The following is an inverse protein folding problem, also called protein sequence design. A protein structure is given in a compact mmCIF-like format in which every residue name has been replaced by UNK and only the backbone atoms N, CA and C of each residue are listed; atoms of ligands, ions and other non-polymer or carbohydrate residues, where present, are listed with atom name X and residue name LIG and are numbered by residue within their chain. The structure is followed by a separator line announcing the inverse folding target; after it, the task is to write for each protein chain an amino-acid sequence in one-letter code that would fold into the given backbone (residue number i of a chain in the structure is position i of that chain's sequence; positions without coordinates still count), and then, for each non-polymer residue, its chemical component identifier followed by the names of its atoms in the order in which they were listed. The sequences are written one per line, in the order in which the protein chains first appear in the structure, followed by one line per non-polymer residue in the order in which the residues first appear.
data_IF_255435177290
#
_entry.id   IF_255435177290
#
_cell.length_a   1.000
_cell.length_b   1.000
_cell.length_c   1.000
_cell.angle_alpha   90.00
_cell.angle_beta   90.00
_cell.angle_gamma   90.00
#
_symmetry.space_group_name_H-M   'P 1'
#
loop_
_entity.id
_entity.type
_entity.pdbx_description
1 polymer ?
#
# COMPACT_ATOMS: atom_id res chain seq x y z
N UNK A 1 -95.14 1.39 26.13
CA UNK A 1 -93.65 1.58 25.36
C UNK A 1 -92.94 3.55 25.52
N UNK A 2 -91.98 2.87 26.64
CA UNK A 2 -91.80 3.73 27.01
C UNK A 2 -90.18 3.65 26.54
N UNK A 3 -89.59 5.01 25.50
CA UNK A 3 -88.23 4.93 24.65
C UNK A 3 -87.63 5.91 26.22
N UNK A 4 -86.39 4.92 26.56
CA UNK A 4 -85.87 5.79 27.17
C UNK A 4 -84.45 6.35 26.33
N UNK A 5 -83.87 7.50 26.56
CA UNK A 5 -82.75 8.14 25.86
C UNK A 5 -82.14 8.26 27.12
N UNK A 6 -80.37 7.45 26.64
CA UNK A 6 -79.52 7.69 27.36
C UNK A 6 -78.41 8.58 26.71
N UNK A 7 -78.49 9.47 27.68
CA UNK A 7 -77.26 10.63 26.66
C UNK A 7 -75.64 10.27 27.61
N UNK A 8 -74.86 10.16 26.60
CA UNK A 8 -73.07 9.75 26.93
C UNK A 8 -72.31 11.27 26.84
N UNK A 9 -72.11 11.54 27.92
CA UNK A 9 -71.70 12.47 27.68
C UNK A 9 -70.47 12.43 27.38
N UNK A 10 -69.28 12.72 25.89
CA UNK A 10 -68.42 12.33 25.73
C UNK A 10 -67.19 13.28 26.48
N UNK A 11 -66.66 13.04 28.04
CA UNK A 11 -65.39 13.83 28.05
C UNK A 11 -64.06 13.75 27.30
N UNK A 12 -63.66 14.76 26.03
CA UNK A 12 -63.08 14.80 25.33
C UNK A 12 -61.53 15.23 26.25
N UNK A 13 -60.39 14.47 26.22
CA UNK A 13 -59.38 14.84 27.01
C UNK A 13 -58.24 15.08 25.73
N UNK A 14 -58.09 16.39 25.42
CA UNK A 14 -57.24 16.41 24.55
C UNK A 14 -55.32 16.33 25.16
N UNK A 15 -54.97 15.20 24.70
CA UNK A 15 -53.70 14.78 24.81
C UNK A 15 -52.83 15.73 23.88
N UNK A 16 -52.23 16.85 24.50
CA UNK A 16 -51.11 17.33 23.56
C UNK A 16 -49.85 16.63 23.85
N UNK A 17 -50.04 16.05 21.92
CA UNK A 17 -48.35 15.65 21.96
C UNK A 17 -47.71 16.59 22.08
N UNK A 18 -46.49 16.78 22.94
CA UNK A 18 -45.54 17.97 22.48
C UNK A 18 -44.28 17.16 21.65
N UNK A 19 -44.62 17.47 20.31
CA UNK A 19 -43.72 16.75 19.90
C UNK A 19 -42.15 17.76 20.05
N UNK A 20 -41.16 17.31 20.98
CA UNK A 20 -39.96 17.46 20.91
C UNK A 20 -39.25 17.10 18.99
N UNK A 21 -39.22 18.33 18.38
CA UNK A 21 -37.96 17.95 17.40
C UNK A 21 -36.49 18.06 17.75
N UNK A 22 -36.44 16.59 18.19
CA UNK A 22 -35.38 16.48 18.24
C UNK A 22 -34.64 16.73 17.14
N UNK A 23 -33.75 17.22 16.99
CA UNK A 23 -32.87 18.08 15.65
C UNK A 23 -31.89 16.56 15.41
N UNK A 24 -31.73 15.92 14.21
CA UNK A 24 -30.67 15.32 14.39
C UNK A 24 -29.41 15.52 15.05
N UNK A 25 -28.72 14.74 15.98
CA UNK A 25 -27.72 14.98 16.29
C UNK A 25 -26.59 15.23 15.24
N UNK A 26 -26.18 16.08 15.03
CA UNK A 26 -24.83 15.99 14.04
C UNK A 26 -23.99 15.02 14.06
N UNK A 27 -23.43 13.56 13.93
CA UNK A 27 -22.81 12.76 13.83
C UNK A 27 -21.73 13.33 13.96
N UNK A 28 -21.16 14.37 13.41
CA UNK A 28 -19.53 14.90 13.58
C UNK A 28 -19.45 15.91 14.78
N UNK A 29 -20.47 16.16 15.44
CA UNK A 29 -20.30 16.69 16.67
C UNK A 29 -19.38 15.72 17.58
N UNK A 30 -18.30 16.23 18.00
CA UNK A 30 -17.30 15.89 18.84
C UNK A 30 -16.27 15.10 18.38
N UNK A 31 -15.96 15.00 17.04
CA UNK A 31 -14.61 14.65 16.18
C UNK A 31 -13.90 15.40 16.00
N UNK A 32 -12.91 15.92 16.93
CA UNK A 32 -11.95 16.88 16.80
C UNK A 32 -10.74 15.92 15.62
N UNK A 33 -11.03 16.88 14.46
CA UNK A 33 -9.43 16.22 13.97
C UNK A 33 -8.44 16.67 14.98
N UNK A 34 -7.21 15.56 14.71
CA UNK A 34 -6.55 15.65 15.38
C UNK A 34 -5.11 16.68 14.58
N UNK A 35 -5.73 17.98 15.50
CA UNK A 35 -4.53 18.90 15.84
C UNK A 35 -3.37 18.46 15.91
N UNK A 36 -2.47 18.46 15.08
CA UNK A 36 -1.01 18.44 15.09
C UNK A 36 -0.19 18.26 16.77
N UNK A 37 -0.75 17.70 17.17
CA UNK A 37 0.18 16.91 18.88
C UNK A 37 1.88 17.84 18.08
N UNK A 38 2.16 18.69 18.60
CA UNK A 38 3.59 18.55 18.82
C UNK A 38 4.63 17.45 18.69
N UNK A 39 5.46 17.90 17.53
CA UNK A 39 6.45 17.19 17.16
C UNK A 39 7.49 16.95 18.04
N UNK A 40 7.37 15.82 19.18
CA UNK A 40 8.35 15.48 19.68
C UNK A 40 10.03 16.26 19.02
N UNK A 41 10.32 17.01 19.78
CA UNK A 41 11.76 17.52 19.12
C UNK A 41 12.80 16.32 18.75
N UNK A 42 13.13 15.86 17.81
CA UNK A 42 13.97 15.09 17.38
C UNK A 42 15.44 16.11 17.49
N UNK A 43 16.10 16.06 18.34
CA UNK A 43 17.70 16.96 18.21
C UNK A 43 18.07 16.62 16.83
N UNK A 44 19.04 17.84 16.74
CA UNK A 44 19.73 17.97 15.10
C UNK A 44 20.54 16.70 15.24
N UNK A 45 21.20 15.67 14.81
CA UNK A 45 22.17 15.07 14.34
C UNK A 45 23.10 16.11 13.71
N UNK A 46 23.73 16.35 14.31
CA UNK A 46 24.79 17.48 13.58
C UNK A 46 25.87 16.14 12.71
N UNK A 47 25.87 16.18 11.14
CA UNK A 47 26.31 15.49 10.24
C UNK A 47 27.77 15.95 10.06
N UNK A 48 28.54 15.49 11.48
CA UNK A 48 30.12 15.13 11.45
C UNK A 48 30.22 13.50 10.02
N UNK A 49 30.97 14.35 9.14
CA UNK A 49 31.60 13.35 7.92
C UNK A 49 32.93 12.83 8.49
N UNK A 50 32.86 11.69 9.15
CA UNK A 50 33.47 10.80 9.85
C UNK A 50 33.54 9.89 8.68
N UNK A 51 34.84 9.48 7.53
CA UNK A 51 35.14 8.67 6.41
C UNK A 51 35.03 7.32 7.91
N UNK A 52 34.63 6.71 8.35
CA UNK A 52 34.89 5.38 8.77
C UNK A 52 33.96 4.34 8.15
N UNK A 53 34.78 3.22 8.02
CA UNK A 53 34.57 2.09 6.82
C UNK A 53 33.15 1.65 8.05
N UNK A 54 31.58 1.69 8.02
CA UNK A 54 30.82 0.73 8.83
C UNK A 54 30.30 -0.21 8.07
N UNK A 55 31.08 -1.50 8.58
CA UNK A 55 30.69 -2.63 8.49
C UNK A 55 29.19 -2.44 8.12
N UNK A 56 28.72 -3.28 6.73
CA UNK A 56 27.27 -3.33 7.05
C UNK A 56 26.57 -4.07 7.76
N UNK A 57 25.82 -4.35 8.60
CA UNK A 57 25.13 -5.37 9.36
C UNK A 57 24.92 -6.56 8.66
N UNK A 58 25.79 -7.28 8.62
CA UNK A 58 25.53 -8.67 8.23
C UNK A 58 23.95 -9.40 8.48
N UNK A 59 23.01 -9.65 7.39
CA UNK A 59 22.04 -10.26 8.07
C UNK A 59 22.32 -11.50 7.74
N UNK A 60 22.51 -12.36 9.07
CA UNK A 60 23.03 -13.31 9.63
C UNK A 60 22.53 -14.74 9.18
N UNK A 61 21.92 -14.70 8.08
CA UNK A 61 21.11 -15.62 7.49
C UNK A 61 22.00 -16.66 6.57
N UNK A 62 22.42 -17.53 7.11
CA UNK A 62 23.34 -18.53 6.40
C UNK A 62 22.55 -19.43 5.20
N UNK A 63 22.87 -18.55 4.17
CA UNK A 63 22.03 -19.39 3.10
C UNK A 63 23.01 -20.25 2.34
N UNK A 64 23.56 -21.81 2.65
CA UNK A 64 24.20 -22.43 2.16
C UNK A 64 24.20 -22.25 0.42
N UNK A 65 25.58 -22.14 0.13
CA UNK A 65 25.38 -21.70 -1.45
C UNK A 65 25.35 -22.49 -2.18
N UNK A 66 23.83 -22.45 -2.88
CA UNK A 66 23.64 -23.00 -3.95
C UNK A 66 24.62 -23.92 -4.73
N UNK A 67 25.20 -24.45 -5.16
CA UNK A 67 26.03 -25.06 -6.13
C UNK A 67 24.86 -25.61 -7.39
N UNK A 68 24.59 -24.10 -7.87
CA UNK A 68 23.86 -24.87 -9.42
C UNK A 68 24.90 -24.60 -10.48
N UNK A 69 25.42 -25.85 -11.13
CA UNK A 69 26.18 -25.76 -12.50
C UNK A 69 25.75 -25.31 -13.36
N UNK A 70 26.44 -24.77 -14.56
CA UNK A 70 26.37 -23.49 -15.13
C UNK A 70 24.83 -24.17 -16.01
N UNK A 71 23.89 -23.81 -15.94
CA UNK A 71 22.81 -23.67 -16.93
C UNK A 71 23.35 -22.72 -18.05
N UNK A 72 23.11 -22.90 -19.23
CA UNK A 72 23.43 -22.06 -20.72
C UNK A 72 22.40 -21.16 -20.75
N UNK A 73 21.08 -20.90 -20.01
CA UNK A 73 19.87 -20.16 -20.64
C UNK A 73 19.86 -19.37 -19.32
N UNK A 74 18.79 -18.53 -19.81
CA UNK A 74 18.26 -17.93 -18.69
C UNK A 74 17.98 -18.18 -17.24
N UNK A 75 18.22 -17.29 -16.59
CA UNK A 75 17.81 -17.40 -15.33
C UNK A 75 16.19 -17.68 -14.69
N UNK A 76 15.42 -18.67 -14.90
CA UNK A 76 13.74 -18.81 -14.65
C UNK A 76 13.49 -18.22 -12.59
N UNK A 77 12.93 -17.06 -12.98
CA UNK A 77 12.14 -15.74 -11.96
C UNK A 77 10.80 -16.09 -12.41
N UNK A 78 10.49 -16.24 -10.66
CA UNK A 78 9.01 -15.35 -10.74
C UNK A 78 9.05 -14.72 -9.74
N UNK A 79 7.99 -14.09 -9.50
CA UNK A 79 7.66 -12.78 -9.20
C UNK A 79 6.10 -12.84 -8.42
N UNK A 80 5.54 -13.23 -7.90
CA UNK A 80 4.30 -13.09 -7.16
C UNK A 80 3.57 -11.84 -7.77
N UNK A 81 4.02 -10.80 -7.43
CA UNK A 81 3.54 -9.24 -8.23
C UNK A 81 4.70 -8.52 -9.44
N UNK A 82 4.08 -8.09 -10.61
CA UNK A 82 4.85 -6.49 -11.31
C UNK A 82 5.58 -6.17 -10.93
N UNK A 83 5.40 -5.47 -9.94
CA UNK A 83 6.77 -4.86 -9.65
C UNK A 83 8.20 -5.19 -8.72
N UNK A 84 7.67 -6.13 -8.29
CA UNK A 84 9.02 -6.70 -7.78
C UNK A 84 10.02 -7.49 -9.46
N UNK A 85 8.29 -7.41 -9.97
CA UNK A 85 8.83 -8.72 -11.29
C UNK A 85 9.63 -7.47 -11.75
N UNK A 86 9.26 -6.58 -12.22
CA UNK A 86 9.82 -5.34 -13.29
C UNK A 86 11.36 -5.23 -12.61
N UNK A 87 11.43 -4.90 -11.33
CA UNK A 87 12.31 -4.38 -10.93
C UNK A 87 14.27 -5.57 -10.75
N UNK A 88 13.35 -7.09 -10.57
CA UNK A 88 14.19 -8.01 -10.76
C UNK A 88 14.26 -8.19 -12.12
N UNK A 89 13.22 -7.83 -13.28
CA UNK A 89 13.54 -7.79 -15.11
C UNK A 89 14.80 -7.01 -15.06
N UNK A 90 14.70 -6.04 -14.58
CA UNK A 90 15.78 -4.69 -14.90
C UNK A 90 16.81 -5.03 -14.62
N UNK A 91 17.42 -5.38 -13.24
CA UNK A 91 18.15 -5.98 -12.56
C UNK A 91 19.40 -7.08 -13.76
N UNK A 92 18.28 -8.55 -13.98
CA UNK A 92 19.06 -9.42 -14.68
C UNK A 92 19.62 -9.20 -15.75
N UNK A 93 18.31 -8.33 -16.45
CA UNK A 93 18.58 -8.25 -18.20
C UNK A 93 18.38 -9.52 -19.06
N UNK A 94 19.05 -10.16 -19.73
CA UNK A 94 19.19 -11.38 -20.67
C UNK A 94 19.53 -12.28 -19.73
N UNK A 95 20.44 -12.13 -18.59
CA UNK A 95 20.70 -12.89 -18.02
C UNK A 95 19.41 -13.74 -17.11
N UNK A 96 18.36 -12.76 -17.03
CA UNK A 96 16.74 -13.78 -16.14
C UNK A 96 15.74 -13.86 -17.22
N UNK A 97 14.73 -14.64 -17.26
CA UNK A 97 14.13 -14.94 -17.34
C UNK A 97 12.13 -14.95 -16.69
N UNK A 98 11.82 -13.43 -16.59
CA UNK A 98 11.08 -13.32 -15.71
C UNK A 98 9.85 -12.90 -15.94
N UNK A 99 9.01 -14.33 -15.04
CA UNK A 99 7.41 -14.36 -15.00
C UNK A 99 6.87 -13.78 -13.71
N UNK A 100 5.82 -12.27 -14.01
CA UNK A 100 5.30 -11.95 -13.01
C UNK A 100 3.78 -12.88 -13.15
N UNK A 101 2.96 -12.97 -11.90
CA UNK A 101 2.01 -13.94 -11.92
C UNK A 101 0.49 -13.01 -11.96
N UNK A 102 0.66 -11.65 -10.58
CA UNK A 102 -0.30 -10.77 -10.74
C UNK A 102 0.09 -9.84 -10.96
N UNK A 103 -1.08 -9.32 -12.13
CA UNK A 103 -0.57 -8.20 -13.19
C UNK A 103 -1.77 -7.56 -14.08
N UNK A 104 -3.03 -8.38 -13.80
CA UNK A 104 -4.48 -8.28 -13.98
C UNK A 104 -4.29 -6.31 -13.34
N UNK A 105 -4.97 -5.28 -14.18
CA UNK A 105 -5.04 -3.99 -13.99
C UNK A 105 -6.20 -4.04 -12.98
N UNK A 106 -7.36 -5.01 -13.36
CA UNK A 106 -8.68 -4.84 -13.07
C UNK A 106 -9.05 -5.51 -11.63
N UNK A 107 -8.01 -6.83 -11.04
CA UNK A 107 -8.05 -7.56 -9.94
C UNK A 107 -7.63 -7.08 -8.71
N UNK A 108 -8.47 -6.99 -7.65
CA UNK A 108 -7.52 -6.79 -6.16
C UNK A 108 -6.88 -8.08 -6.13
N UNK A 109 -5.40 -7.55 -5.62
CA UNK A 109 -4.22 -8.59 -5.55
C UNK A 109 -4.28 -9.42 -4.45
N UNK A 110 -5.18 -8.99 -3.20
CA UNK A 110 -5.28 -9.49 -1.85
C UNK A 110 -6.39 -10.48 -2.33
N UNK A 111 -7.02 -10.60 -3.34
CA UNK A 111 -8.08 -11.99 -3.40
C UNK A 111 -7.58 -12.70 -4.44
N UNK A 112 -6.26 -12.94 -5.25
CA UNK A 112 -5.75 -13.58 -6.14
C UNK A 112 -5.47 -15.16 -5.31
N UNK A 113 -6.40 -15.83 -6.59
CA UNK A 113 -6.27 -17.54 -6.22
C UNK A 113 -5.12 -18.19 -7.32
N UNK A 114 -4.47 -18.72 -6.97
CA UNK A 114 -3.17 -19.25 -7.99
C UNK A 114 -3.62 -20.57 -8.70
N UNK A 115 -3.46 -20.74 -9.66
CA UNK A 115 -3.95 -21.72 -10.64
C UNK A 115 -2.78 -22.82 -10.78
N UNK A 116 -3.37 -24.04 -11.60
CA UNK A 116 -2.23 -24.85 -11.89
C UNK A 116 -1.20 -24.24 -12.92
N UNK A 117 -1.02 -23.42 -13.60
CA UNK A 117 0.08 -22.58 -14.69
C UNK A 117 0.94 -21.79 -13.50
N UNK A 118 0.22 -21.29 -12.61
CA UNK A 118 1.06 -20.54 -11.37
C UNK A 118 1.80 -21.77 -10.49
N UNK A 119 1.48 -22.86 -10.35
CA UNK A 119 2.08 -23.85 -9.94
C UNK A 119 3.23 -24.35 -10.14
N UNK A 120 3.23 -24.72 -11.91
CA UNK A 120 4.31 -25.21 -12.53
C UNK A 120 5.55 -24.03 -12.99
N UNK A 121 5.21 -22.83 -13.05
CA UNK A 121 5.69 -21.58 -13.01
C UNK A 121 6.84 -21.21 -11.84
N UNK A 122 6.28 -21.44 -10.20
CA UNK A 122 6.88 -21.71 -9.24
C UNK A 122 7.80 -22.60 -9.06
N UNK A 123 7.44 -23.89 -9.42
CA UNK A 123 7.59 -25.02 -9.33
C UNK A 123 8.95 -25.01 -10.23
N UNK A 124 9.01 -24.66 -11.53
CA UNK A 124 10.33 -24.26 -12.53
C UNK A 124 11.32 -23.16 -12.35
N UNK A 125 10.50 -22.15 -11.54
CA UNK A 125 11.91 -20.80 -10.93
C UNK A 125 12.78 -21.69 -10.35
N UNK A 126 13.82 -21.03 -10.66
CA UNK A 126 15.45 -21.02 -9.77
C UNK A 126 15.23 -19.79 -8.76
N UNK A 127 14.56 -18.68 -8.84
CA UNK A 127 14.24 -17.72 -7.69
C UNK A 127 13.30 -17.35 -7.85
N UNK A 128 12.32 -17.32 -6.74
CA UNK A 128 11.06 -16.73 -6.76
C UNK A 128 10.65 -15.71 -5.34
N UNK A 129 10.47 -14.63 -5.40
CA UNK A 129 9.98 -13.01 -4.85
C UNK A 129 8.80 -13.24 -4.83
N UNK A 130 8.47 -13.08 -3.57
CA UNK A 130 6.94 -12.78 -2.98
C UNK A 130 7.21 -11.48 -2.40
N UNK A 131 6.07 -10.95 -1.93
CA UNK A 131 5.68 -9.47 -0.78
C UNK A 131 5.95 -10.08 0.21
N UNK A 132 5.18 -11.13 0.39
CA UNK A 132 4.73 -11.86 2.43
C UNK A 132 3.68 -10.61 2.70
N UNK A 133 3.71 -10.81 3.92
CA UNK A 133 3.11 -9.80 4.89
C UNK A 133 1.30 -10.19 4.92
N UNK A 134 0.97 -11.23 4.32
CA UNK A 134 -0.36 -11.64 3.70
C UNK A 134 -0.65 -11.52 2.48
N UNK A 135 0.03 -10.73 1.94
CA UNK A 135 -0.22 -9.83 0.38
C UNK A 135 -0.92 -11.33 -0.64
N UNK A 136 0.40 -12.26 -0.45
CA UNK A 136 0.60 -13.55 -1.88
C UNK A 136 0.93 -14.96 -1.00
N UNK A 137 0.02 -14.62 0.26
CA UNK A 137 -0.04 -16.06 0.91
C UNK A 137 -0.69 -17.82 0.02
N UNK A 138 -0.97 -17.56 -0.99
CA UNK A 138 -0.72 -18.51 -2.40
C UNK A 138 0.41 -18.78 -2.78
N UNK A 139 1.20 -17.82 -3.11
CA UNK A 139 2.35 -17.65 -3.48
C UNK A 139 3.05 -18.81 -2.09
N UNK A 140 3.29 -18.19 -1.21
CA UNK A 140 4.22 -19.17 -0.07
C UNK A 140 3.40 -20.76 -0.29
N UNK A 141 2.50 -21.05 -0.32
CA UNK A 141 1.78 -22.18 0.15
C UNK A 141 2.09 -23.25 -1.35
N UNK A 142 2.20 -22.19 -2.59
CA UNK A 142 2.90 -23.22 -3.91
C UNK A 142 3.85 -23.37 -3.38
N UNK A 143 5.27 -22.89 -3.12
CA UNK A 143 6.20 -23.25 -3.07
C UNK A 143 6.64 -24.00 -1.87
N UNK A 144 5.82 -23.77 -0.77
CA UNK A 144 5.64 -24.99 0.39
C UNK A 144 5.29 -26.40 -0.08
N UNK A 145 4.18 -26.47 -1.10
CA UNK A 145 3.75 -27.96 -1.41
C UNK A 145 5.09 -28.59 -2.76
N UNK A 146 5.63 -27.76 -3.43
CA UNK A 146 6.27 -28.49 -4.31
C UNK A 146 7.71 -28.25 -4.20
N UNK A 147 7.99 -27.26 -2.81
CA UNK A 147 9.40 -27.10 -2.28
C UNK A 147 10.96 -27.65 -2.60
N UNK A 148 11.12 -27.30 -4.37
CA UNK A 148 11.87 -27.69 -4.78
C UNK A 148 13.40 -27.90 -4.04
N UNK A 149 14.46 -28.16 -3.44
CA UNK A 149 15.31 -27.80 -2.74
C UNK A 149 16.62 -27.40 -3.33
N UNK A 150 16.50 -26.74 -4.78
CA UNK A 150 17.41 -25.63 -4.92
C UNK A 150 16.61 -24.64 -5.28
N UNK A 151 15.33 -24.19 -5.15
CA UNK A 151 15.01 -22.46 -5.45
C UNK A 151 15.08 -21.95 -4.18
N UNK A 152 15.53 -20.78 -4.62
CA UNK A 152 16.04 -19.34 -4.09
C UNK A 152 14.89 -18.36 -3.40
N UNK A 153 14.08 -18.28 -2.46
CA UNK A 153 13.00 -17.54 -1.90
C UNK A 153 13.14 -16.25 -1.59
N UNK A 154 13.18 -15.22 -1.99
CA UNK A 154 13.35 -13.61 -0.97
C UNK A 154 11.41 -13.23 -1.16
N UNK A 155 11.48 -13.87 0.44
CA UNK A 155 10.30 -12.73 1.15
C UNK A 155 10.82 -11.44 1.34
N UNK A 156 9.59 -10.41 0.78
CA UNK A 156 10.33 -9.05 1.17
C UNK A 156 9.88 -8.49 1.95
N UNK A 157 8.47 -9.11 2.85
CA UNK A 157 8.41 -8.75 4.27
C UNK A 157 9.35 -9.21 5.05
N UNK A 158 10.09 -10.36 5.38
CA UNK A 158 10.68 -10.94 6.21
C UNK A 158 11.71 -10.20 5.87
N UNK A 159 12.32 -9.97 4.98
CA UNK A 159 13.84 -9.15 4.49
C UNK A 159 13.73 -8.01 5.69
N UNK A 160 12.04 -6.99 5.15
CA UNK A 160 12.24 -6.24 5.65
C UNK A 160 11.78 -5.68 7.20
N UNK A 161 11.46 -7.02 8.02
CA UNK A 161 11.54 -7.28 9.68
C UNK A 161 9.67 -6.57 9.44
N UNK A 162 9.05 -6.45 8.12
CA UNK A 162 7.42 -6.70 8.19
C UNK A 162 6.96 -8.35 7.62
N UNK A 163 5.97 -8.39 9.17
CA UNK A 163 5.72 -9.91 9.07
C UNK A 163 4.28 -10.60 10.06
N UNK A 164 4.21 -11.54 9.37
CA UNK A 164 2.23 -12.09 10.11
C UNK A 164 3.32 -13.00 11.43
N UNK A 165 2.60 -12.52 12.79
CA UNK A 165 3.35 -13.25 14.01
C UNK A 165 1.88 -13.98 14.31
N UNK A 166 1.70 -14.98 14.70
CA UNK A 166 0.73 -15.78 15.29
C UNK A 166 -0.71 -15.97 14.59
N UNK A 167 -0.53 -15.41 13.18
CA UNK A 167 -1.35 -15.06 12.23
C UNK A 167 -2.12 -13.88 12.25
N UNK A 168 -1.51 -13.13 12.74
CA UNK A 168 -2.16 -11.71 12.95
C UNK A 168 -1.20 -10.45 12.31
N UNK A 169 -1.08 -9.81 10.89
CA UNK A 169 -0.46 -9.23 10.18
C UNK A 169 0.00 -8.01 11.60
N UNK A 170 1.54 -7.97 11.12
CA UNK A 170 1.71 -6.89 12.07
C UNK A 170 2.81 -5.47 11.51
N UNK A 171 1.81 -5.71 10.34
CA UNK A 171 2.70 -4.57 8.92
C UNK A 171 1.82 -4.05 7.71
N UNK A 172 1.80 -3.35 7.21
CA UNK A 172 1.32 -2.60 5.75
C UNK A 172 1.96 -3.44 4.77
N UNK A 173 1.51 -4.69 4.13
CA UNK A 173 1.88 -5.20 3.02
C UNK A 173 2.37 -4.31 1.66
N UNK A 174 2.39 -3.05 1.52
CA UNK A 174 2.32 -2.09 0.47
C UNK A 174 3.59 -1.63 0.49
N UNK A 175 4.70 -2.49 0.35
CA UNK A 175 6.03 -2.31 0.92
C UNK A 175 6.89 -1.58 -0.50
N UNK A 176 6.42 -1.65 -1.49
CA UNK A 176 6.83 -0.61 -2.59
C UNK A 176 6.47 0.41 -2.56
N UNK A 177 5.66 0.66 -2.29
CA UNK A 177 5.50 2.49 -1.88
C UNK A 177 6.61 3.70 -0.51
N UNK A 178 7.23 2.35 0.11
CA UNK A 178 8.48 2.85 0.81
C UNK A 178 10.02 3.01 0.17
N UNK A 179 10.95 3.71 -0.41
CA UNK A 179 12.06 4.05 -0.85
C UNK A 179 12.95 2.97 -0.06
N UNK A 180 12.77 2.95 1.37
CA UNK A 180 13.67 2.11 2.32
C UNK A 180 13.53 0.78 1.99
N UNK A 181 12.83 0.50 2.09
CA UNK A 181 12.35 -1.34 1.50
C UNK A 181 12.15 -1.79 0.04
N UNK A 182 12.39 -0.62 -0.54
CA UNK A 182 12.77 -1.21 -2.69
C UNK A 182 14.04 -1.36 -2.47
N UNK A 183 14.68 -0.30 -1.76
CA UNK A 183 16.53 -0.55 -1.86
C UNK A 183 16.81 -1.59 -1.00
N UNK A 184 16.66 -1.84 0.23
CA UNK A 184 16.29 -3.12 0.43
C UNK A 184 16.67 -4.40 -0.45
N UNK A 185 14.85 -4.58 -0.87
CA UNK A 185 15.04 -5.80 -1.76
C UNK A 185 15.36 -5.79 -2.99
N UNK A 186 15.66 -4.30 -3.35
CA UNK A 186 17.04 -4.59 -4.64
C UNK A 186 17.84 -5.33 -4.58
N UNK A 187 18.79 -4.43 -3.51
CA UNK A 187 20.38 -5.17 -2.99
C UNK A 187 19.73 -6.65 -2.51
N UNK A 188 18.84 -6.64 -2.27
CA UNK A 188 18.68 -8.90 -1.70
C UNK A 188 18.46 -9.42 -3.30
N UNK A 189 17.87 -8.77 -4.34
CA UNK A 189 17.83 -9.66 -5.48
C UNK A 189 19.24 -9.60 -6.18
N UNK A 190 20.02 -8.74 -6.31
CA UNK A 190 21.66 -8.09 -6.47
C UNK A 190 21.98 -9.45 -5.85
N UNK A 191 21.84 -9.44 -4.85
CA UNK A 191 23.22 -10.65 -3.92
C UNK A 191 23.11 -12.20 -4.42
N UNK A 192 21.43 -12.32 -4.56
CA UNK A 192 20.84 -13.66 -4.78
C UNK A 192 20.99 -14.15 -6.25
N UNK A 193 20.55 -12.70 -7.65
CA UNK A 193 21.15 -13.35 -8.24
C UNK A 193 22.80 -13.74 -8.83
N UNK A 194 23.75 -12.58 -7.94
CA UNK A 194 25.32 -13.01 -8.14
C UNK A 194 25.20 -14.39 -7.31
N UNK A 195 24.30 -15.01 -6.00
CA UNK A 195 24.91 -16.15 -5.69
C UNK A 195 24.64 -17.44 -6.61
N UNK A 196 23.42 -17.07 -7.22
CA UNK A 196 22.52 -18.35 -8.73
C UNK A 196 23.43 -18.12 -9.70
N UNK A 197 24.45 -17.02 -10.28
CA UNK A 197 25.24 -17.07 -11.43
C UNK A 197 26.69 -15.84 -11.04
N UNK A 198 27.78 -16.51 -10.45
CA UNK A 198 28.89 -15.44 -10.52
C UNK A 198 29.19 -15.40 -11.24
N UNK A 199 29.12 -15.57 -12.40
CA UNK A 199 29.76 -15.74 -13.75
C UNK A 199 29.28 -13.84 -14.32
N UNK A 200 28.09 -14.06 -13.57
CA UNK A 200 27.61 -12.91 -14.47
C UNK A 200 27.57 -11.46 -13.25
N UNK A 201 28.73 -12.01 -11.95
CA UNK A 201 28.52 -10.96 -11.19
C UNK A 201 28.51 -9.27 -11.87
N UNK A 202 29.57 -9.15 -12.76
CA UNK A 202 30.21 -7.71 -13.08
C UNK A 202 28.97 -6.92 -14.05
N UNK A 203 28.01 -8.06 -15.05
CA UNK A 203 26.94 -7.57 -15.49
C UNK A 203 25.92 -7.24 -14.26
N UNK A 204 25.25 -7.86 -12.99
CA UNK A 204 24.43 -7.42 -12.27
C UNK A 204 24.86 -6.08 -11.92
N UNK A 205 25.78 -5.86 -11.27
CA UNK A 205 26.99 -4.77 -10.80
C UNK A 205 26.40 -3.61 -11.56
N UNK A 206 26.52 -3.67 -13.14
CA UNK A 206 26.19 -2.64 -13.58
C UNK A 206 25.07 -2.30 -13.86
N UNK A 207 23.75 -3.55 -13.58
CA UNK A 207 22.40 -2.93 -13.61
C UNK A 207 21.97 -2.37 -12.27
N UNK A 208 22.27 -2.97 -11.66
CA UNK A 208 22.08 -2.29 -9.68
C UNK A 208 22.31 -0.93 -9.88
N UNK A 209 23.51 -0.65 -10.23
CA UNK A 209 24.55 0.47 -10.60
C UNK A 209 23.43 1.57 -10.66
N UNK A 210 23.23 1.01 -12.69
CA UNK A 210 21.94 1.94 -13.49
C UNK A 210 20.42 2.31 -12.55
N UNK A 211 19.63 0.55 -11.72
CA UNK A 211 18.90 1.26 -10.96
C UNK A 211 18.49 1.94 -9.94
N UNK A 212 19.69 1.82 -9.25
CA UNK A 212 20.09 2.84 -7.88
C UNK A 212 19.44 4.16 -8.54
N UNK A 213 20.35 4.77 -9.65
CA UNK A 213 20.63 5.80 -9.97
C UNK A 213 18.75 6.30 -10.33
N UNK A 214 18.39 5.18 -11.05
CA UNK A 214 17.10 5.49 -11.48
C UNK A 214 15.90 5.80 -10.66
N UNK A 215 16.07 5.16 -8.94
CA UNK A 215 15.48 5.30 -8.77
C UNK A 215 15.64 6.54 -7.57
N UNK A 216 16.74 6.57 -7.38
CA UNK A 216 17.71 7.80 -7.08
C UNK A 216 16.92 9.28 -7.57
N UNK A 217 16.50 9.22 -8.83
CA UNK A 217 15.89 10.10 -9.62
C UNK A 217 14.04 10.02 -9.22
N UNK A 218 13.30 9.45 -8.92
CA UNK A 218 11.95 8.76 -8.73
C UNK A 218 12.19 9.73 -7.30
N UNK A 219 13.35 8.71 -6.29
CA UNK A 219 12.57 9.40 -4.89
C UNK A 219 13.18 10.82 -5.14
N UNK A 220 13.48 11.81 -5.68
CA UNK A 220 13.59 12.71 -5.70
C UNK A 220 12.46 13.92 -6.04
N UNK A 221 11.68 12.91 -7.07
CA UNK A 221 10.12 13.65 -7.04
C UNK A 221 9.33 13.46 -5.96
N UNK A 222 9.30 12.06 -4.88
CA UNK A 222 8.78 12.10 -4.05
C UNK A 222 9.42 13.15 -2.99
N UNK A 223 10.64 13.53 -2.85
CA UNK A 223 11.28 14.69 -1.95
C UNK A 223 10.39 15.73 -2.36
N UNK A 224 10.30 16.35 -3.36
CA UNK A 224 9.74 17.54 -4.05
C UNK A 224 8.51 17.64 -3.36
N UNK A 225 7.38 16.43 -3.34
CA UNK A 225 6.28 16.30 -2.61
C UNK A 225 6.34 17.00 -1.13
N UNK A 226 7.47 15.81 -0.44
CA UNK A 226 7.34 16.12 0.55
C UNK A 226 8.26 17.90 0.60
N UNK A 227 9.09 18.53 0.41
CA UNK A 227 9.32 19.53 0.30
C UNK A 227 8.43 21.24 0.37
N UNK A 228 7.15 20.43 -0.34
CA UNK A 228 6.21 21.43 -0.69
C UNK A 228 5.60 21.39 -0.10
N UNK A 229 4.72 20.05 0.79
CA UNK A 229 3.57 20.01 1.17
C UNK A 229 3.54 19.05 2.16
N UNK A 230 4.72 19.38 2.81
CA UNK A 230 4.84 18.35 4.33
C UNK A 230 3.89 19.05 5.56
N UNK A 231 2.75 18.37 6.01
CA UNK A 231 2.21 18.48 6.58
C UNK A 231 0.44 18.72 6.16
N UNK A 232 0.39 18.91 4.47
CA UNK A 232 -0.92 18.90 4.33
C UNK A 232 -1.69 17.56 4.66
N UNK A 233 -3.19 18.10 5.05
CA UNK A 233 -4.00 17.04 5.10
C UNK A 233 -4.25 16.55 4.21
N UNK A 234 -4.17 14.80 3.93
CA UNK A 234 -4.59 14.19 3.13
C UNK A 234 -5.63 12.75 3.79
N UNK A 235 -6.51 12.88 2.73
CA UNK A 235 -6.67 11.15 3.03
C UNK A 235 -6.67 9.75 2.31
N UNK A 236 -6.97 8.55 2.68
CA UNK A 236 -7.05 7.61 1.61
C UNK A 236 -8.46 6.66 1.90
N UNK A 237 -8.47 5.59 1.59
CA UNK A 237 -9.56 4.85 1.51
C UNK A 237 -8.80 3.53 2.10
N UNK A 238 -7.54 3.19 1.45
CA UNK A 238 -7.24 2.39 2.19
C UNK A 238 -5.22 2.07 2.33
N UNK A 239 -5.36 1.51 3.26
CA UNK A 239 -3.72 1.44 3.96
C UNK A 239 -2.23 1.29 2.91
N UNK A 240 -2.50 1.39 1.73
CA UNK A 240 -1.40 1.39 0.29
C UNK A 240 -0.79 3.02 0.45
N UNK A 241 -1.63 3.79 0.99
CA UNK A 241 -0.70 5.10 1.19
C UNK A 241 -0.14 5.42 2.29
N UNK A 242 -0.16 4.93 3.28
CA UNK A 242 0.52 4.94 4.36
C UNK A 242 2.02 5.33 4.33
N UNK A 243 2.86 4.29 3.12
CA UNK A 243 4.21 4.47 3.29
C UNK A 243 4.48 5.99 2.53
N UNK A 244 3.60 6.31 1.61
CA UNK A 244 4.73 7.37 0.76
C UNK A 244 3.68 8.85 1.44
N UNK A 245 2.79 8.79 2.04
CA UNK A 245 2.33 9.58 3.18
C UNK A 245 3.11 9.74 4.03
N UNK A 246 4.03 8.83 4.70
CA UNK A 246 5.09 8.93 5.81
C UNK A 246 6.51 9.00 4.99
N UNK A 247 6.68 8.68 3.80
CA UNK A 247 8.05 9.41 3.48
C UNK A 247 8.21 11.23 2.69
N UNK A 248 6.73 11.57 2.28
CA UNK A 248 6.42 13.04 2.37
C UNK A 248 6.02 13.33 3.04
N UNK A 249 5.84 12.97 4.35
CA UNK A 249 5.15 13.78 5.34
C UNK A 249 4.10 14.53 5.37
N UNK A 250 3.04 13.90 4.46
CA UNK A 250 1.96 14.20 4.47
C UNK A 250 0.71 13.87 5.57
N UNK A 251 -0.10 14.55 6.21
CA UNK A 251 -0.62 14.49 7.55
C UNK A 251 -1.80 13.45 6.68
N UNK A 252 -1.74 12.03 7.04
CA UNK A 252 -2.64 11.76 6.58
C UNK A 252 -3.74 11.38 7.80
N UNK A 253 -4.84 11.20 7.64
CA UNK A 253 -5.92 11.52 8.71
C UNK A 253 -7.05 10.42 9.03
N UNK A 254 -7.28 9.89 7.56
CA UNK A 254 -8.03 8.86 7.70
C UNK A 254 -8.28 7.83 8.73
N UNK A 255 -9.16 7.16 9.52
CA UNK A 255 -9.19 6.59 10.15
C UNK A 255 -8.21 4.81 10.36
N UNK A 256 -7.45 4.78 10.65
CA UNK A 256 -6.38 3.67 10.28
C UNK A 256 -7.16 2.15 10.27
N UNK A 257 -8.15 1.94 11.24
CA UNK A 257 -9.44 0.90 11.11
C UNK A 257 -10.22 0.88 10.28
N UNK A 258 -10.60 1.97 9.25
CA UNK A 258 -11.00 2.05 8.07
C UNK A 258 -10.32 1.47 6.88
N UNK A 259 -9.00 1.85 7.38
CA UNK A 259 -8.19 1.95 6.01
C UNK A 259 -7.48 0.21 6.43
N UNK A 260 -7.54 -0.35 7.83
CA UNK A 260 -6.70 -1.83 7.41
C UNK A 260 -8.13 -2.55 7.23
N UNK A 261 -9.44 -2.61 7.87
CA UNK A 261 -10.60 -3.43 7.21
C UNK A 261 -10.47 -3.58 5.51
N UNK A 262 -10.34 -2.41 5.14
CA UNK A 262 -11.01 -2.27 3.67
C UNK A 262 -9.64 -2.90 2.96
N UNK A 263 -8.12 -2.71 3.37
CA UNK A 263 -7.09 -3.73 2.91
C UNK A 263 -7.36 -5.47 2.80
N UNK A 264 -7.79 -5.55 4.01
CA UNK A 264 -8.11 -7.18 4.39
C UNK A 264 -9.47 -7.24 3.72
N UNK A 265 -10.13 -6.89 2.81
CA UNK A 265 -11.20 -7.36 1.89
C UNK A 265 -12.33 -6.64 3.25
N UNK A 266 -12.21 -6.87 4.23
CA UNK A 266 -13.26 -6.68 5.40
C UNK A 266 -14.40 -5.33 5.91
N UNK A 267 -15.29 -5.39 6.05
CA UNK A 267 -16.25 -4.32 6.23
C UNK A 267 -15.75 -3.71 7.42
N UNK A 268 -15.33 -2.33 7.34
CA UNK A 268 -14.87 -1.36 8.15
C UNK A 268 -16.26 -0.84 9.21
N UNK A 269 -15.73 -0.83 10.54
CA UNK A 269 -16.68 -0.70 11.74
C UNK A 269 -17.91 1.04 10.84
N UNK A 270 -19.19 0.63 11.78
CA UNK A 270 -19.56 2.21 11.71
C UNK A 270 -18.96 3.13 12.01
N UNK A 271 -17.87 2.71 13.39
CA UNK A 271 -17.76 4.19 13.82
C UNK A 271 -16.19 4.91 13.12
N UNK A 272 -15.97 4.16 12.20
CA UNK A 272 -14.69 4.27 11.55
C UNK A 272 -15.23 4.79 10.31
N UNK A 273 -16.35 4.33 9.65
CA UNK A 273 -17.12 5.00 8.87
C UNK A 273 -17.26 6.23 8.35
N UNK A 274 -18.30 6.52 9.64
CA UNK A 274 -18.69 8.06 10.42
C UNK A 274 -17.52 8.88 10.58
N UNK A 275 -16.66 8.36 11.34
CA UNK A 275 -15.12 8.89 11.49
C UNK A 275 -14.32 9.23 10.22
N UNK A 276 -14.50 8.74 9.25
CA UNK A 276 -14.00 9.03 7.93
C UNK A 276 -14.81 9.87 7.15
N UNK A 277 -16.08 10.05 7.17
CA UNK A 277 -17.02 10.48 6.34
C UNK A 277 -16.96 12.21 7.11
N UNK A 278 -17.07 12.53 8.50
CA UNK A 278 -16.94 13.81 9.21
C UNK A 278 -15.51 14.35 8.70
N UNK A 279 -14.38 13.78 8.44
CA UNK A 279 -12.90 13.70 7.90
C UNK A 279 -13.42 14.86 6.57
N UNK A 280 -13.54 14.00 5.58
CA UNK A 280 -13.98 14.38 4.85
C UNK A 280 -15.03 15.49 4.41
N UNK A 281 -15.87 15.93 5.01
CA UNK A 281 -16.74 16.97 5.38
C UNK A 281 -16.58 18.19 6.04
N UNK A 282 -15.11 18.08 6.23
CA UNK A 282 -14.26 18.88 7.49
C UNK A 282 -14.26 20.12 6.88
N UNK A 283 -13.88 20.21 5.47
CA UNK A 283 -12.86 21.41 4.96
C UNK A 283 -11.51 21.32 4.90
N UNK A 284 -11.01 20.31 5.28
CA UNK A 284 -9.82 20.12 5.54
C UNK A 284 -8.65 19.23 4.87
N UNK A 285 -9.59 18.33 4.82
CA UNK A 285 -9.08 17.01 3.63
C UNK A 285 -8.35 17.66 2.08
N UNK A 286 -7.59 18.27 2.08
CA UNK A 286 -7.31 18.41 0.75
C UNK A 286 -7.02 17.45 -0.45
N UNK A 287 -6.26 16.17 -0.27
CA UNK A 287 -6.63 15.35 -1.21
C UNK A 287 -7.05 13.74 -0.87
N UNK A 288 -7.58 13.34 -1.66
CA UNK A 288 -8.06 11.81 -1.01
C UNK A 288 -7.26 10.96 -1.99
N UNK A 289 -6.69 9.69 -1.29
CA UNK A 289 -6.03 8.79 -2.06
C UNK A 289 -7.09 8.08 -2.50
N UNK A 290 -7.13 7.24 -3.47
CA UNK A 290 -8.42 6.00 -3.68
C UNK A 290 -8.15 5.02 -4.57
N UNK A 291 -7.91 4.14 -3.91
CA UNK A 291 -7.07 2.97 -4.33
C UNK A 291 -8.26 2.20 -6.01
N UNK A 292 -7.87 2.13 -6.80
CA UNK A 292 -7.95 2.24 -8.10
C UNK A 292 -8.59 0.40 -7.83
N UNK A 293 -8.21 -0.24 -7.42
CA UNK A 293 -8.50 -1.94 -7.64
C UNK A 293 -9.18 -2.51 -6.35
N UNK A 294 -9.22 -1.34 -5.36
CA UNK A 294 -9.99 -2.36 -3.85
C UNK A 294 -11.50 -1.17 -3.75
N UNK A 295 -12.24 -1.63 -4.90
CA UNK A 295 -13.34 -0.83 -5.31
C UNK A 295 -14.67 -1.95 -4.53
N UNK A 296 -15.21 -1.17 -3.42
CA UNK A 296 -16.21 -1.35 -2.73
C UNK A 296 -17.50 -0.17 -2.51
N UNK A 297 -18.40 -0.79 -2.51
CA UNK A 297 -19.54 0.15 -2.11
C UNK A 297 -19.24 1.57 -1.06
N UNK A 298 -18.48 1.04 0.08
CA UNK A 298 -18.07 2.00 1.03
C UNK A 298 -16.71 2.46 0.19
N UNK A 299 -16.03 2.14 -0.25
CA UNK A 299 -14.83 3.27 -0.62
C UNK A 299 -15.56 4.08 -2.15
N UNK A 300 -16.52 3.44 -2.85
CA UNK A 300 -17.41 4.10 -3.59
C UNK A 300 -18.08 5.25 -2.94
N UNK A 301 -18.86 5.46 -1.56
CA UNK A 301 -19.25 5.99 -1.13
C UNK A 301 -18.36 7.53 -0.57
N UNK A 302 -17.29 6.97 0.04
CA UNK A 302 -16.52 7.60 0.52
C UNK A 302 -15.96 8.54 -0.70
N UNK A 303 -15.44 8.08 -1.57
CA UNK A 303 -15.08 9.16 -2.92
C UNK A 303 -16.39 10.20 -3.63
N UNK A 304 -17.89 9.40 -3.18
CA UNK A 304 -18.84 10.47 -3.61
C UNK A 304 -18.73 11.85 -2.45
N UNK A 305 -18.55 11.23 -1.09
CA UNK A 305 -18.67 12.23 0.03
C UNK A 305 -17.19 13.29 -0.52
N UNK A 306 -16.10 12.67 -0.49
CA UNK A 306 -15.29 13.50 -1.26
C UNK A 306 -15.02 14.55 -2.23
N UNK A 307 -15.59 13.95 -2.96
CA UNK A 307 -16.28 15.01 -4.40
C UNK A 307 -17.18 15.75 -3.82
N UNK A 308 -17.75 15.54 -3.24
CA UNK A 308 -19.51 16.13 -2.91
C UNK A 308 -18.87 17.61 -2.05
N UNK A 309 -17.93 17.55 -1.54
CA UNK A 309 -17.03 18.42 -0.31
C UNK A 309 -16.02 19.25 -0.83
N UNK A 310 -15.89 19.03 -2.53
CA UNK A 310 -14.75 19.27 -3.14
C UNK A 310 -13.12 19.06 -3.10
N UNK A 311 -13.19 17.51 -2.28
CA UNK A 311 -11.90 17.16 -1.54
C UNK A 311 -11.17 16.24 -3.20
N UNK A 312 -9.97 16.90 -3.70
CA UNK A 312 -9.59 16.06 -4.70
C UNK A 312 -9.12 14.70 -4.97
N UNK A 313 -9.91 14.22 -5.72
CA UNK A 313 -9.22 12.29 -6.02
C UNK A 313 -7.87 12.02 -6.65
N UNK A 314 -7.45 11.57 -6.21
CA UNK A 314 -6.24 10.73 -7.04
C UNK A 314 -6.37 9.43 -6.78
N UNK A 315 -6.15 8.66 -8.10
CA UNK A 315 -6.05 6.93 -8.29
C UNK A 315 -4.75 6.70 -7.77
N UNK A 316 -4.89 5.79 -6.76
CA UNK A 316 -3.22 4.67 -7.33
C UNK A 316 -3.64 3.30 -7.65
N UNK A 317 -2.46 2.66 -7.70
CA UNK A 317 -2.73 1.34 -8.20
C UNK A 317 -1.52 0.52 -7.36
N UNK A 318 -2.17 -0.95 -6.92
CA UNK A 318 -1.28 -2.03 -6.55
C UNK A 318 -0.14 -2.70 -7.44
N UNK A 319 -0.98 -3.08 -8.70
CA UNK A 319 -0.20 -3.16 -9.86
C UNK A 319 0.42 -2.35 -10.92
N UNK A 320 1.29 -2.49 -11.07
CA UNK A 320 2.13 -1.44 -12.29
C UNK A 320 1.02 -1.24 -13.63
N UNK A 321 0.61 -0.32 -13.99
CA UNK A 321 -0.60 0.35 -14.88
C UNK A 321 0.15 1.63 -15.62
N UNK A 322 0.41 1.81 -16.58
CA UNK A 322 -0.21 0.61 -17.58
C UNK A 322 0.81 -0.52 -17.73
N UNK A 323 0.41 -2.01 -18.07
CA UNK A 323 0.97 -2.87 -18.28
C UNK A 323 2.64 -2.77 -18.66
N UNK A 324 2.71 -2.04 -19.46
CA UNK A 324 4.07 -1.78 -20.29
C UNK A 324 5.14 -0.58 -19.66
N UNK A 325 4.43 -0.27 -18.47
CA UNK A 325 5.89 1.00 -17.38
C UNK A 325 6.24 -0.35 -17.00
N UNK A 326 7.60 0.59 -16.17
CA UNK A 326 8.35 0.03 -15.73
C UNK A 326 8.48 0.55 -13.81
N UNK A 327 8.71 -0.01 -13.07
CA UNK A 327 8.39 0.17 -11.52
C UNK A 327 8.49 1.78 -11.54
N UNK A 328 9.74 2.62 -12.44
CA UNK A 328 9.56 3.74 -12.32
C UNK A 328 9.34 4.84 -12.72
N UNK A 329 8.53 4.37 -13.91
CA UNK A 329 7.79 4.86 -15.00
C UNK A 329 6.04 5.24 -14.06
N UNK A 330 5.55 3.78 -13.71
CA UNK A 330 4.63 3.29 -12.81
C UNK A 330 4.62 4.90 -11.68
N UNK A 331 5.76 4.99 -10.85
CA UNK A 331 5.34 5.07 -9.29
C UNK A 331 5.47 6.61 -9.56
N UNK A 332 6.51 6.98 -10.77
CA UNK A 332 6.74 8.43 -11.22
C UNK A 332 5.36 9.40 -11.63
N UNK A 333 4.50 8.20 -12.29
CA UNK A 333 3.59 8.40 -13.01
C UNK A 333 2.58 9.26 -11.56
N UNK A 334 2.59 8.25 -11.02
CA UNK A 334 1.55 8.82 -9.19
C UNK A 334 1.87 9.52 -8.30
N UNK A 335 3.18 9.80 -8.29
CA UNK A 335 3.72 10.89 -7.60
C UNK A 335 3.95 12.44 -8.43
N UNK A 336 3.58 12.66 -9.78
CA UNK A 336 3.03 13.70 -10.77
C UNK A 336 1.35 13.80 -10.83
N UNK A 337 0.75 13.09 -10.18
CA UNK A 337 -0.61 12.45 -9.90
C UNK A 337 -0.95 13.37 -8.73
N UNK A 338 -0.51 13.10 -7.48
CA UNK A 338 0.05 13.27 -6.96
C UNK A 338 0.34 15.02 -6.18
N UNK A 339 1.20 15.59 -6.76
CA UNK A 339 1.51 16.57 -7.09
C UNK A 339 1.03 17.51 -7.72
N UNK A 340 0.24 17.07 -8.57
CA UNK A 340 -1.01 18.18 -9.71
C UNK A 340 -1.93 18.41 -9.06
N UNK A 341 -2.82 17.21 -7.83
CA UNK A 341 -3.86 17.29 -6.86
C UNK A 341 -3.35 17.73 -5.79
N UNK A 342 -1.99 17.94 -5.00
CA UNK A 342 -1.93 18.93 -4.45
C UNK A 342 -1.64 20.14 -4.78
N UNK A 343 -1.22 20.83 -5.97
CA UNK A 343 -1.01 22.19 -6.38
C UNK A 343 -2.62 22.75 -6.78
N UNK A 344 -3.24 21.98 -7.34
CA UNK A 344 -4.72 22.04 -7.72
C UNK A 344 -5.56 23.16 -6.83
N UNK A 345 -5.48 22.59 -5.74
CA UNK A 345 -5.85 23.29 -4.22
C UNK A 345 -5.36 24.71 -3.90
N UNK A 346 -3.95 24.70 -4.09
CA UNK A 346 -3.25 25.45 -3.78
C UNK A 346 -3.97 27.15 -4.40
N UNK A 347 -4.11 27.12 -5.42
CA UNK A 347 -4.28 28.11 -6.42
C UNK A 347 -5.96 28.39 -6.00
N UNK A 348 -6.67 27.72 -5.06
CA UNK A 348 -8.20 28.14 -4.79
C UNK A 348 -8.52 28.96 -3.80
N UNK A 349 -7.50 29.08 -3.13
CA UNK A 349 -7.73 29.61 -1.50
C UNK A 349 -7.58 31.36 -1.41
#
# INVERSE_FOLDING_TARGET
MIILVVAVALVGVTVGEVLTSTSPSNPCAGITTPTSSSAASAAPVSSSLGAGSAGAPSPAFLRDPLHVGPSEGPIPVVAAENFWGSLVSQLGGNQTSVLSIVTDPNADPHEYEANLSDARAVSNAQFVIVNGVGYDDWALQLIAADGGSNQLVLNVGELNGVSVTGGIVTGNPHMWYNPVYVNYTLAAMYTDLVSIRPSATSYFEANYAALNISLGQLYGQAAAIRHQFAGTVVASTESIFVYLANFTQLNLVSPPAFMQAVAEGNDPSTQSVVQFQCQLESGHVRVMVYNLQTVTPITGNMKAIAAANNVTIVGITETIQPSSYTFQEWMGAEYLALANALNANALGQ
#
